data_IF_773976627851
#
_entry.id   IF_773976627851
#
_cell.length_a   1.000
_cell.length_b   1.000
_cell.length_c   1.000
_cell.angle_alpha   90.00
_cell.angle_beta   90.00
_cell.angle_gamma   90.00
#
_symmetry.space_group_name_H-M   'P 1'
#
loop_
_entity.id
_entity.type
_entity.pdbx_description
1 polymer ?
#
# COMPACT_ATOMS: atom_id res chain seq x y z
N UNK A 1 -4.41 7.19 -15.75
CA UNK A 1 -4.15 7.02 -14.45
C UNK A 1 -3.33 5.86 -14.19
N UNK A 2 -2.18 5.79 -13.90
CA UNK A 2 -1.63 4.18 -13.24
C UNK A 2 -2.21 4.33 -11.69
N UNK A 3 -2.49 2.47 -11.26
CA UNK A 3 -2.78 2.34 -10.34
C UNK A 3 -1.75 1.01 -10.00
N UNK A 4 -1.32 0.79 -9.13
CA UNK A 4 -0.19 -0.22 -8.92
C UNK A 4 -0.99 -0.84 -7.52
N UNK A 5 -0.56 -2.33 -7.14
CA UNK A 5 -1.02 -2.87 -5.97
C UNK A 5 0.26 -3.59 -5.31
N UNK A 6 0.28 -3.35 -4.06
CA UNK A 6 1.38 -4.33 -3.81
C UNK A 6 0.42 -5.41 -2.02
N UNK A 7 0.57 -5.93 -2.22
CA UNK A 7 -0.05 -6.83 -0.59
C UNK A 7 0.19 -8.39 -1.05
N UNK A 8 -0.99 -9.19 -0.40
CA UNK A 8 -0.88 -10.41 -0.41
C UNK A 8 -1.29 -11.17 -2.03
N UNK A 9 -1.38 -12.26 -2.32
CA UNK A 9 -1.24 -12.79 -2.77
C UNK A 9 -2.78 -12.70 -3.62
N UNK A 10 -3.54 -13.05 -2.91
CA UNK A 10 -5.67 -13.40 -2.88
C UNK A 10 -5.39 -11.81 -3.54
N UNK A 11 -5.10 -10.87 -2.80
CA UNK A 11 -5.36 -9.27 -3.34
C UNK A 11 -5.19 -8.65 -4.29
N UNK A 12 -3.47 -9.27 -4.69
CA UNK A 12 -2.77 -8.86 -6.15
C UNK A 12 -3.62 -9.56 -7.26
N UNK A 13 -3.92 -10.76 -6.94
CA UNK A 13 -4.97 -11.75 -8.25
C UNK A 13 -6.13 -10.94 -8.60
N UNK A 14 -6.85 -10.10 -7.58
CA UNK A 14 -8.20 -9.99 -7.56
C UNK A 14 -8.05 -8.81 -8.44
N UNK A 15 -7.12 -7.57 -7.92
CA UNK A 15 -6.81 -6.69 -8.74
C UNK A 15 -6.33 -6.74 -9.77
N UNK A 16 -5.00 -7.96 -10.57
CA UNK A 16 -5.29 -7.67 -11.88
C UNK A 16 -6.36 -8.00 -13.14
N UNK A 17 -7.31 -9.26 -12.03
CA UNK A 17 -8.46 -9.46 -12.79
C UNK A 17 -9.40 -7.79 -13.30
N UNK A 18 -9.07 -6.92 -12.66
CA UNK A 18 -9.98 -5.86 -13.14
C UNK A 18 -8.56 -4.94 -14.56
N UNK A 19 -7.08 -5.71 -14.16
CA UNK A 19 -6.37 -4.90 -14.94
C UNK A 19 -5.26 -4.05 -13.97
N UNK A 20 -5.65 -4.20 -13.12
CA UNK A 20 -4.56 -3.41 -12.08
C UNK A 20 -3.68 -4.40 -12.11
N UNK A 21 -1.99 -3.56 -12.00
CA UNK A 21 -1.15 -4.83 -12.37
C UNK A 21 -0.12 -4.33 -10.64
N UNK A 22 0.67 -5.79 -9.92
CA UNK A 22 0.62 -5.47 -8.71
C UNK A 22 2.03 -6.61 -8.65
N UNK A 23 2.29 -6.69 -7.43
CA UNK A 23 3.72 -7.42 -6.93
C UNK A 23 2.97 -8.23 -5.10
N UNK A 24 3.20 -8.93 -5.36
CA UNK A 24 3.10 -9.84 -4.02
C UNK A 24 4.02 -10.10 -3.33
N UNK A 25 4.19 -9.57 -2.54
CA UNK A 25 4.65 -9.17 -1.14
C UNK A 25 4.39 -9.06 0.33
N UNK A 26 4.71 -10.68 1.05
CA UNK A 26 4.34 -10.76 2.26
C UNK A 26 4.97 -10.67 3.53
N UNK A 27 6.55 -10.43 3.36
CA UNK A 27 7.86 -10.25 3.92
C UNK A 27 8.16 -9.18 4.19
N UNK A 28 8.53 -8.52 5.07
CA UNK A 28 9.19 -7.13 5.29
C UNK A 28 10.05 -7.06 4.09
N UNK A 29 11.05 -7.19 3.41
CA UNK A 29 11.72 -7.27 2.55
C UNK A 29 11.56 -7.38 1.21
N UNK A 30 10.07 -8.49 0.70
CA UNK A 30 10.01 -8.07 0.25
C UNK A 30 9.02 -6.98 -0.32
N UNK A 31 8.09 -6.41 0.88
CA UNK A 31 7.31 -5.34 0.95
C UNK A 31 7.98 -3.96 0.18
N UNK A 32 9.02 -4.14 1.31
CA UNK A 32 10.24 -2.93 1.05
C UNK A 32 10.93 -2.82 -0.39
N UNK A 33 11.06 -4.08 -1.07
CA UNK A 33 12.19 -3.59 -2.06
C UNK A 33 10.59 -3.61 -3.54
N UNK A 34 10.06 -3.88 -3.41
CA UNK A 34 8.76 -3.60 -4.22
C UNK A 34 8.20 -2.23 -4.07
N UNK A 35 8.25 -1.40 -3.07
CA UNK A 35 7.81 -0.26 -2.51
C UNK A 35 9.08 0.71 -2.97
N UNK A 36 10.54 0.58 -2.61
CA UNK A 36 11.36 1.11 -3.47
C UNK A 36 11.28 0.96 -4.99
N UNK A 37 10.75 0.04 -5.52
CA UNK A 37 11.12 -0.62 -6.64
C UNK A 37 9.88 0.72 -7.67
N UNK A 38 8.77 1.12 -6.97
CA UNK A 38 7.55 1.52 -7.41
C UNK A 38 7.83 3.34 -7.20
N UNK A 39 8.67 3.44 -6.22
CA UNK A 39 9.01 5.03 -5.59
C UNK A 39 10.53 5.19 -6.45
N UNK A 40 10.62 4.46 -7.21
CA UNK A 40 12.09 5.14 -7.84
C UNK A 40 13.27 4.96 -6.98
N UNK A 41 13.26 4.29 -5.44
CA UNK A 41 14.54 4.56 -4.68
C UNK A 41 15.26 3.24 -4.83
N UNK A 42 14.79 1.70 -5.80
CA UNK A 42 15.12 1.18 -5.86
C UNK A 42 16.36 1.13 -6.79
N UNK A 43 17.37 -0.26 -7.54
CA UNK A 43 18.83 0.11 -7.90
C UNK A 43 18.44 0.34 -9.30
N UNK A 44 19.20 0.56 -10.15
CA UNK A 44 19.03 0.51 -11.78
C UNK A 44 18.06 -0.08 -12.62
N UNK A 45 17.27 -1.21 -11.61
CA UNK A 45 16.56 -1.66 -12.45
C UNK A 45 14.98 -1.28 -12.44
N UNK A 46 14.93 0.00 -11.79
CA UNK A 46 13.28 0.71 -11.66
C UNK A 46 13.08 0.81 -12.79
N UNK A 47 11.70 0.48 -12.64
CA UNK A 47 10.90 0.35 -13.59
C UNK A 47 11.17 2.27 -14.62
N UNK A 48 10.67 2.25 -15.44
CA UNK A 48 11.13 3.27 -16.76
C UNK A 48 9.84 4.21 -15.65
N UNK A 49 10.45 5.95 -15.99
CA UNK A 49 9.68 6.98 -15.70
C UNK A 49 8.12 6.60 -15.76
N UNK A 50 8.40 6.32 -17.37
CA UNK A 50 6.69 6.51 -17.72
C UNK A 50 5.85 5.67 -16.85
N UNK A 51 6.28 4.79 -16.34
CA UNK A 51 5.27 3.67 -15.92
C UNK A 51 5.31 3.85 -14.25
N UNK A 52 5.65 4.46 -13.71
CA UNK A 52 5.47 5.03 -12.22
C UNK A 52 4.08 5.45 -12.44
N UNK A 53 3.53 4.49 -11.02
CA UNK A 53 2.12 4.79 -10.94
C UNK A 53 1.82 6.19 -9.99
N UNK A 54 0.45 6.45 -9.96
CA UNK A 54 0.27 7.82 -9.61
C UNK A 54 -0.33 7.28 -8.36
N UNK A 55 -1.18 6.04 -8.21
CA UNK A 55 -1.38 5.46 -6.85
C UNK A 55 -0.83 4.49 -6.82
N UNK A 56 -0.20 3.96 -5.20
CA UNK A 56 0.25 2.93 -5.21
C UNK A 56 -0.98 2.19 -3.65
N UNK A 57 -1.37 1.28 -4.46
CA UNK A 57 -2.21 0.22 -3.48
C UNK A 57 -1.67 -0.71 -2.49
N UNK A 58 -1.86 0.02 -0.65
CA UNK A 58 -0.79 -0.74 -0.02
C UNK A 58 -2.35 -1.53 0.71
N UNK A 59 -2.10 -3.35 0.95
CA UNK A 59 -2.78 -3.61 1.73
C UNK A 59 -2.21 -3.31 3.01
N UNK A 60 -3.13 -3.18 4.43
CA UNK A 60 -2.74 -3.16 5.57
C UNK A 60 -1.77 -4.04 6.05
N UNK A 61 -1.62 -4.86 5.98
CA UNK A 61 -0.69 -6.15 5.83
C UNK A 61 0.31 -5.89 5.60
N UNK A 62 0.94 -5.20 4.52
CA UNK A 62 1.99 -4.97 3.31
C UNK A 62 2.87 -3.68 4.37
N UNK A 63 1.58 -2.24 4.52
CA UNK A 63 1.75 -1.18 4.91
C UNK A 63 2.21 -1.08 6.22
N UNK A 64 2.00 -2.48 7.05
CA UNK A 64 2.39 -2.81 8.76
C UNK A 64 3.94 -2.84 8.44
N UNK A 65 4.34 -3.24 7.42
CA UNK A 65 5.08 -3.78 7.21
C UNK A 65 6.70 -3.00 7.54
N UNK A 66 5.92 -2.03 6.57
CA UNK A 66 6.77 -0.48 6.57
C UNK A 66 6.16 0.70 6.74
N UNK A 67 5.73 0.80 7.63
CA UNK A 67 4.88 2.11 8.22
C UNK A 67 5.99 3.17 8.53
N UNK A 68 7.44 2.97 8.63
CA UNK A 68 7.99 4.03 8.93
C UNK A 68 8.04 4.42 7.16
N UNK A 69 8.89 4.01 6.66
CA UNK A 69 9.02 4.28 5.21
C UNK A 69 8.02 5.06 4.61
N UNK A 70 6.53 4.01 4.81
CA UNK A 70 5.23 4.70 3.80
C UNK A 70 5.32 6.27 4.65
N UNK A 71 5.43 6.55 6.18
CA UNK A 71 4.96 8.07 6.43
C UNK A 71 6.18 9.16 5.97
N UNK A 72 7.17 8.30 5.78
CA UNK A 72 8.01 9.04 5.31
C UNK A 72 7.96 9.43 3.55
N UNK A 73 7.59 8.76 3.28
CA UNK A 73 6.97 9.17 1.63
C UNK A 73 5.96 9.95 1.57
N UNK A 74 4.64 9.69 2.76
CA UNK A 74 3.77 10.66 2.33
C UNK A 74 3.61 11.90 2.64
N UNK A 75 4.94 12.18 3.65
CA UNK A 75 5.83 13.61 4.14
C UNK A 75 6.09 14.34 3.06
N UNK A 76 6.71 13.71 1.81
CA UNK A 76 7.74 13.81 0.76
C UNK A 76 6.36 14.63 -0.03
N UNK A 77 4.88 14.17 -0.20
CA UNK A 77 4.01 14.74 -1.12
C UNK A 77 3.94 14.44 -2.33
N UNK A 78 4.71 13.22 -2.88
CA UNK A 78 5.56 12.88 -4.41
C UNK A 78 4.45 11.42 -4.30
N UNK A 79 4.08 11.54 -5.86
CA UNK A 79 3.48 10.42 -6.95
C UNK A 79 4.35 9.19 -6.26
N UNK A 80 3.37 7.94 -6.13
CA UNK A 80 2.55 7.53 -5.93
C UNK A 80 1.98 8.50 -4.77
N UNK A 81 0.54 8.37 -4.84
CA UNK A 81 0.18 8.90 -3.92
C UNK A 81 -0.12 7.17 -3.00
N UNK A 82 -0.18 7.10 -1.62
CA UNK A 82 -0.55 5.69 -0.94
C UNK A 82 -1.88 5.65 -0.54
N UNK A 83 -2.73 4.72 -0.72
CA UNK A 83 -3.95 4.05 -0.50
C UNK A 83 -3.97 2.73 0.46
N UNK A 84 -4.09 2.59 1.63
CA UNK A 84 -4.29 1.35 2.29
C UNK A 84 -5.68 0.47 2.36
N UNK A 85 -5.41 -0.61 2.26
CA UNK A 85 -7.01 -1.28 1.92
C UNK A 85 -6.80 -2.79 2.76
N UNK A 86 -7.77 -2.74 3.64
CA UNK A 86 -7.89 -3.87 4.38
C UNK A 86 -7.92 -5.35 3.81
N UNK A 87 -6.90 -6.19 3.78
CA UNK A 87 -7.11 -7.80 3.62
C UNK A 87 -8.18 -8.61 3.33
N UNK A 88 -8.26 -9.40 2.49
CA UNK A 88 -9.48 -10.37 2.62
C UNK A 88 -10.00 -10.62 4.09
N UNK A 89 -9.11 -10.98 4.57
CA UNK A 89 -9.45 -11.52 6.21
C UNK A 89 -9.85 -10.22 6.95
N UNK A 90 -9.50 -9.44 6.70
CA UNK A 90 -10.19 -7.91 7.21
C UNK A 90 -9.23 -6.93 7.54
N UNK A 91 -9.18 -6.28 8.59
CA UNK A 91 -8.33 -5.56 9.33
C UNK A 91 -7.29 -6.17 9.77
N UNK A 92 -5.93 -5.45 10.15
CA UNK A 92 -4.98 -6.22 10.52
C UNK A 92 -5.19 -5.87 12.08
N UNK A 93 -4.70 -6.79 13.13
CA UNK A 93 -4.77 -6.75 14.40
C UNK A 93 -4.26 -5.44 15.27
N UNK A 94 -5.06 -4.96 15.74
CA UNK A 94 -4.42 -3.84 16.49
C UNK A 94 -4.61 -2.26 15.53
N UNK A 95 -4.68 -2.51 14.66
CA UNK A 95 -5.20 -1.70 13.85
C UNK A 95 -6.55 -1.04 13.96
N UNK A 96 -6.71 0.26 13.67
CA UNK A 96 -7.77 1.26 13.97
C UNK A 96 -8.73 1.15 12.39
N UNK A 97 -10.33 0.80 12.56
CA UNK A 97 -10.79 1.01 11.18
C UNK A 97 -10.89 1.96 11.03
N UNK A 98 -11.65 2.41 10.11
CA UNK A 98 -12.16 3.52 9.49
C UNK A 98 -13.27 4.33 10.81
N UNK A 99 -14.50 3.59 10.64
CA UNK A 99 -15.66 3.27 11.55
C UNK A 99 -14.83 3.51 13.19
N UNK A 100 -14.35 2.94 13.85
CA UNK A 100 -13.29 3.10 15.12
C UNK A 100 -12.85 4.84 15.10
N UNK A 101 -12.14 5.06 13.90
CA UNK A 101 -11.43 6.30 13.53
C UNK A 101 -12.06 7.27 14.04
N UNK A 102 -13.71 7.15 13.39
CA UNK A 102 -14.76 8.30 12.85
C UNK A 102 -15.39 8.34 14.25
N UNK A 103 -15.41 7.25 15.24
CA UNK A 103 -15.97 7.39 16.55
C UNK A 103 -15.52 7.96 17.63
N UNK A 104 -13.97 7.44 17.55
CA UNK A 104 -13.08 8.30 18.25
C UNK A 104 -13.12 10.26 18.13
N UNK A 105 -13.06 10.61 17.00
CA UNK A 105 -12.96 11.94 16.46
C UNK A 105 -14.50 12.85 16.67
N UNK A 106 -15.27 11.88 17.10
CA UNK A 106 -16.46 12.67 17.06
C UNK A 106 -17.23 12.50 18.79
N UNK A 107 -16.28 11.26 19.35
CA UNK A 107 -16.30 11.26 20.54
C UNK A 107 -17.96 10.42 20.81
N UNK A 108 -18.40 10.15 20.32
CA UNK A 108 -19.71 8.72 19.97
C UNK A 108 -18.97 7.58 20.23
N UNK A 109 -19.55 7.23 21.40
CA UNK A 109 -19.62 5.97 22.17
C UNK A 109 -20.80 5.32 22.01
N UNK A 110 -20.83 4.43 21.13
CA UNK A 110 -21.91 3.12 20.50
C UNK A 110 -21.62 2.14 21.15
#
# INVERSE_FOLDING_TARGET
MKVYIIGDREMVLAFRLTGISGTVAETRQEVLDAFNRVTGKGSAIAAPVDEVPKVLILTEAAAAQIEEEEVEWQKKGKYPLIVEIPCLDGHVKGKKTLTEAIREAIGVQV
#
